data_IF_380788347627
#
_entry.id   IF_380788347627
#
_cell.length_a   1.000
_cell.length_b   1.000
_cell.length_c   1.000
_cell.angle_alpha   90.00
_cell.angle_beta   90.00
_cell.angle_gamma   90.00
#
_symmetry.space_group_name_H-M   'P 1'
#
loop_
_entity.id
_entity.type
_entity.pdbx_description
1 polymer ?
#
# COMPACT_ATOMS: atom_id res chain seq x y z
N UNK A 1 23.57 -16.78 -20.71
CA UNK A 1 22.23 -16.52 -19.81
C UNK A 1 23.07 -15.17 -18.82
N UNK A 2 22.80 -14.15 -18.19
CA UNK A 2 23.02 -13.64 -17.54
C UNK A 2 22.86 -13.79 -15.67
N UNK A 3 23.82 -14.41 -15.30
CA UNK A 3 23.94 -14.67 -14.10
C UNK A 3 23.91 -13.73 -12.79
N UNK A 4 22.79 -13.22 -12.70
CA UNK A 4 22.36 -11.46 -11.84
C UNK A 4 22.71 -11.62 -10.39
N UNK A 5 24.52 -11.31 -10.02
CA UNK A 5 25.14 -11.46 -9.19
C UNK A 5 24.85 -10.20 -7.64
N UNK A 6 23.49 -10.20 -7.52
CA UNK A 6 23.20 -9.53 -6.43
C UNK A 6 23.37 -9.62 -5.28
N UNK A 7 23.97 -9.17 -4.34
CA UNK A 7 24.49 -9.16 -2.87
C UNK A 7 22.79 -9.26 -2.02
N UNK A 8 22.83 -10.06 -1.14
CA UNK A 8 21.87 -10.46 0.10
C UNK A 8 20.86 -8.88 0.40
N UNK A 9 22.17 -8.21 0.47
CA UNK A 9 21.68 -6.73 1.06
C UNK A 9 21.08 -5.89 0.17
N UNK A 10 21.40 -6.22 -0.98
CA UNK A 10 20.80 -5.40 -2.50
C UNK A 10 19.40 -5.97 -2.93
N UNK A 11 19.66 -7.60 -2.53
CA UNK A 11 18.18 -8.22 -2.75
C UNK A 11 17.23 -7.74 -1.59
N UNK A 12 17.29 -7.62 -0.54
CA UNK A 12 16.46 -6.92 0.69
C UNK A 12 16.11 -5.64 0.41
N UNK A 13 16.98 -4.48 0.16
CA UNK A 13 16.88 -3.26 -0.19
C UNK A 13 15.70 -3.26 -1.68
N UNK A 14 16.07 -4.18 -2.69
CA UNK A 14 15.28 -4.04 -3.95
C UNK A 14 14.13 -4.58 -3.37
N UNK A 15 13.69 -5.41 -2.67
CA UNK A 15 12.80 -6.34 -1.81
C UNK A 15 11.42 -5.20 -1.63
N UNK A 16 12.37 -4.69 -0.56
CA UNK A 16 11.65 -4.09 1.02
C UNK A 16 11.87 -2.46 0.90
N UNK A 17 11.11 -1.91 -0.84
CA UNK A 17 11.18 -0.26 -0.39
C UNK A 17 10.74 0.33 0.22
N UNK A 18 11.06 1.99 0.59
CA UNK A 18 9.98 2.66 1.36
C UNK A 18 8.89 2.74 0.17
N UNK A 19 7.38 3.08 0.38
CA UNK A 19 6.47 3.21 -0.36
C UNK A 19 6.44 4.86 -0.26
N UNK A 20 6.26 5.64 -1.26
CA UNK A 20 5.71 7.47 -1.13
C UNK A 20 4.66 7.31 -1.98
N UNK A 21 3.76 8.05 -1.61
CA UNK A 21 2.82 8.45 -2.01
C UNK A 21 2.38 9.09 -2.72
N UNK A 22 2.03 9.47 -3.99
CA UNK A 22 2.43 11.37 -4.74
C UNK A 22 0.92 11.69 -5.12
N UNK A 23 0.87 12.79 -4.83
CA UNK A 23 -0.40 13.94 -5.17
C UNK A 23 0.46 14.65 -6.18
N UNK A 24 0.10 14.85 -7.92
CA UNK A 24 0.04 15.88 -8.61
C UNK A 24 -0.68 16.62 -8.76
N UNK A 25 -0.66 17.76 -9.63
CA UNK A 25 -1.63 18.23 -10.04
C UNK A 25 -2.38 18.19 -11.50
N UNK A 26 -3.89 18.34 -11.80
CA UNK A 26 -4.54 18.09 -13.36
C UNK A 26 -3.32 18.07 -14.37
N UNK A 27 -2.62 19.50 -13.99
CA UNK A 27 -1.80 20.05 -15.31
C UNK A 27 -0.35 19.09 -15.19
N UNK A 28 -0.20 18.60 -14.50
CA UNK A 28 1.31 17.70 -14.57
C UNK A 28 0.78 15.79 -14.67
N UNK A 29 0.22 15.49 -14.41
CA UNK A 29 -1.01 14.40 -14.64
C UNK A 29 -1.07 14.30 -16.19
N UNK A 30 -1.79 15.65 -16.76
CA UNK A 30 -2.07 15.71 -18.27
C UNK A 30 -0.95 15.94 -18.72
N UNK A 31 -0.11 16.45 -18.55
CA UNK A 31 1.36 16.13 -19.42
C UNK A 31 2.10 14.83 -19.34
N UNK A 32 2.01 14.31 -18.45
CA UNK A 32 2.58 12.88 -18.67
C UNK A 32 1.83 12.08 -19.38
N UNK A 33 0.42 12.29 -19.24
CA UNK A 33 -0.20 11.43 -20.44
C UNK A 33 -0.19 11.61 -21.75
N UNK A 34 0.88 12.61 -22.61
CA UNK A 34 0.82 12.62 -23.56
C UNK A 34 2.10 11.40 -23.80
N UNK A 35 2.92 11.22 -22.93
CA UNK A 35 3.97 9.64 -23.14
C UNK A 35 3.43 8.04 -22.54
N UNK A 36 2.02 8.31 -22.95
CA UNK A 36 1.29 7.44 -22.53
C UNK A 36 1.41 6.60 -20.88
N UNK A 37 2.36 7.32 -19.86
CA UNK A 37 2.56 7.02 -18.84
C UNK A 37 1.63 8.13 -17.14
N UNK A 38 1.61 7.55 -16.32
CA UNK A 38 0.94 8.12 -15.04
C UNK A 38 2.06 9.18 -14.47
N UNK A 39 1.79 9.80 -13.82
CA UNK A 39 2.77 10.59 -12.93
C UNK A 39 3.91 10.22 -12.33
N UNK A 40 3.48 9.30 -11.41
CA UNK A 40 4.07 8.11 -10.53
C UNK A 40 5.00 6.90 -11.33
N UNK A 41 4.30 7.23 -12.80
CA UNK A 41 5.21 6.33 -13.79
C UNK A 41 6.43 6.97 -14.43
N UNK A 42 6.05 8.35 -14.81
CA UNK A 42 7.28 8.78 -15.12
C UNK A 42 8.31 9.06 -14.13
N UNK A 43 7.99 9.28 -13.09
CA UNK A 43 9.19 9.50 -11.98
C UNK A 43 9.67 8.54 -11.07
N UNK A 44 9.64 6.96 -12.68
CA UNK A 44 10.40 5.45 -11.61
C UNK A 44 11.83 5.58 -12.03
N UNK A 45 11.99 5.91 -13.04
CA UNK A 45 13.45 5.66 -13.66
C UNK A 45 14.50 6.78 -12.37
N UNK A 46 14.08 7.51 -11.66
CA UNK A 46 14.79 8.76 -10.92
C UNK A 46 14.13 8.10 -9.58
N UNK A 47 13.89 7.15 -8.96
CA UNK A 47 13.78 6.71 -7.75
C UNK A 47 14.31 6.12 -7.24
N UNK A 48 15.63 5.68 -7.72
CA UNK A 48 16.83 5.21 -7.17
C UNK A 48 17.92 5.52 -7.91
N UNK A 49 18.86 6.39 -6.44
CA UNK A 49 19.77 7.03 -5.85
C UNK A 49 20.94 6.46 -6.41
N UNK A 50 22.00 6.66 -6.73
CA UNK A 50 23.51 5.74 -7.12
C UNK A 50 24.21 7.09 -6.54
N UNK A 51 23.93 7.56 -6.04
CA UNK A 51 24.99 8.64 -4.78
C UNK A 51 24.45 8.14 -3.60
N UNK A 52 25.41 8.29 -2.52
CA UNK A 52 24.91 8.02 -0.72
C UNK A 52 24.36 9.29 -0.18
N UNK A 53 23.64 8.95 0.22
CA UNK A 53 22.52 9.62 1.11
C UNK A 53 22.76 9.70 2.39
N UNK A 54 22.91 11.14 2.90
CA UNK A 54 23.40 11.40 4.54
C UNK A 54 21.81 11.88 5.35
N UNK A 55 22.13 10.75 6.43
CA UNK A 55 20.44 11.24 7.26
C UNK A 55 20.99 11.42 8.78
N UNK A 56 20.52 12.04 9.61
CA UNK A 56 20.61 12.31 11.12
C UNK A 56 19.46 11.65 11.77
N UNK A 57 19.60 10.95 12.14
CA UNK A 57 18.29 10.53 13.51
C UNK A 57 18.12 11.38 14.55
N UNK A 58 17.11 11.06 14.95
CA UNK A 58 16.62 12.40 16.59
C UNK A 58 17.44 12.09 17.65
N UNK A 59 18.87 11.33 17.65
CA UNK A 59 19.63 11.34 18.34
C UNK A 59 21.12 12.25 17.75
N UNK A 60 20.91 12.52 16.76
CA UNK A 60 21.92 13.27 16.05
C UNK A 60 22.75 12.76 15.36
N UNK A 61 22.40 11.30 15.21
CA UNK A 61 23.53 9.87 14.84
C UNK A 61 24.04 10.17 13.19
N UNK A 62 24.59 10.36 12.94
CA UNK A 62 24.59 10.21 10.98
C UNK A 62 24.75 8.68 10.34
N UNK A 63 23.95 8.54 9.76
CA UNK A 63 23.77 8.00 9.01
C UNK A 63 24.19 7.73 7.12
N UNK A 64 24.24 6.86 6.73
CA UNK A 64 25.16 6.64 5.33
C UNK A 64 24.29 6.00 4.39
N UNK A 65 23.39 5.58 3.55
CA UNK A 65 22.79 5.39 3.24
C UNK A 65 22.86 5.10 1.48
N UNK A 66 23.46 3.51 1.15
CA UNK A 66 23.69 3.67 -0.17
C UNK A 66 22.82 2.57 -0.71
N UNK A 67 22.41 3.31 -2.33
CA UNK A 67 21.59 2.73 -3.31
C UNK A 67 20.44 3.02 -2.33
N UNK A 68 19.49 3.96 -2.21
CA UNK A 68 18.49 4.39 -1.57
C UNK A 68 17.75 3.70 -3.32
N UNK A 69 16.21 3.39 -2.51
CA UNK A 69 15.28 3.78 -3.63
C UNK A 69 14.43 3.64 -2.97
N UNK A 70 13.28 4.08 -3.43
CA UNK A 70 12.01 4.78 -3.19
C UNK A 70 10.56 3.39 -4.43
N UNK A 71 9.94 3.91 -3.80
CA UNK A 71 8.23 3.39 -5.02
C UNK A 71 7.53 4.71 -4.61
N UNK A 72 7.42 4.87 -6.25
CA UNK A 72 6.50 6.06 -5.72
C UNK A 72 5.03 5.53 -6.12
N UNK A 73 3.98 5.69 -6.16
CA UNK A 73 2.57 5.50 -6.22
C UNK A 73 1.70 6.56 -6.31
N UNK A 74 1.01 6.59 -7.49
CA UNK A 74 -0.38 7.65 -7.29
C UNK A 74 -1.37 7.58 -6.04
N UNK A 75 -1.89 8.78 -5.68
CA UNK A 75 -2.93 8.21 -4.41
C UNK A 75 -4.08 8.08 -4.75
N UNK A 76 -5.33 7.19 -5.02
CA UNK A 76 -6.19 7.69 -5.21
C UNK A 76 -7.38 8.21 -4.24
N UNK A 77 -7.52 10.12 -5.00
CA UNK A 77 -8.34 10.24 -3.78
C UNK A 77 -9.83 10.30 -4.49
N UNK A 78 -10.44 9.90 -5.08
CA UNK A 78 -11.78 9.01 -5.61
C UNK A 78 -12.59 8.94 -4.40
N UNK A 79 -13.47 9.54 -3.87
CA UNK A 79 -14.40 8.81 -3.07
C UNK A 79 -14.91 7.42 -3.88
N UNK A 80 -14.96 6.57 -2.96
CA UNK A 80 -15.67 5.16 -3.50
C UNK A 80 -16.90 5.57 -3.72
N UNK A 81 -17.33 5.20 -4.89
CA UNK A 81 -18.81 5.03 -5.58
C UNK A 81 -19.62 5.04 -4.21
N UNK A 82 -20.69 5.70 -3.87
CA UNK A 82 -21.43 4.63 -2.47
C UNK A 82 -22.44 3.56 -2.68
N UNK A 83 -22.74 3.79 -4.37
CA UNK A 83 -22.81 2.19 -4.61
C UNK A 83 -22.02 1.14 -4.75
N UNK A 84 -21.02 1.37 -4.86
CA UNK A 84 -20.28 0.10 -4.79
C UNK A 84 -19.44 -0.35 -3.76
N UNK A 85 -19.82 0.53 -2.40
CA UNK A 85 -19.24 0.33 -1.20
C UNK A 85 -20.67 -0.51 -0.82
N UNK A 86 -21.79 0.03 -0.91
CA UNK A 86 -22.98 -0.66 -0.70
C UNK A 86 -22.85 -1.86 -1.32
N UNK A 87 -22.77 -2.14 -2.13
CA UNK A 87 -22.57 -3.59 -2.88
C UNK A 87 -22.24 -4.50 -2.53
N UNK A 88 -20.42 -4.06 -2.19
CA UNK A 88 -18.98 -4.97 -1.77
C UNK A 88 -19.70 -5.43 -0.29
N UNK A 89 -20.18 -4.21 0.66
CA UNK A 89 -20.35 -4.84 1.63
C UNK A 89 -21.87 -5.53 2.00
N UNK A 90 -22.98 -5.72 1.32
CA UNK A 90 -23.63 -6.17 0.51
C UNK A 90 -23.72 -7.89 0.48
N UNK A 91 -22.45 -7.91 -0.55
CA UNK A 91 -22.36 -9.15 -0.90
C UNK A 91 -21.43 -9.59 0.37
N UNK A 92 -20.14 -9.07 0.86
CA UNK A 92 -19.51 -9.48 1.96
C UNK A 92 -20.79 -9.64 3.49
N UNK A 93 -21.60 -9.46 3.82
CA UNK A 93 -22.38 -9.97 4.38
C UNK A 93 -23.36 -11.13 4.00
N UNK A 94 -23.91 -10.87 2.90
CA UNK A 94 -24.37 -12.39 2.52
C UNK A 94 -23.69 -13.56 2.32
N UNK A 95 -22.28 -13.16 2.33
CA UNK A 95 -21.74 -14.20 2.74
C UNK A 95 -20.99 -14.87 3.84
N UNK A 96 -21.49 -13.88 4.88
CA UNK A 96 -21.20 -13.83 6.35
C UNK A 96 -21.85 -14.49 7.18
N UNK A 97 -22.93 -14.68 6.62
CA UNK A 97 -24.06 -14.96 7.66
C UNK A 97 -23.81 -16.83 7.71
N UNK A 98 -24.37 -16.58 9.43
CA UNK A 98 -24.26 -18.11 9.89
C UNK A 98 -25.19 -19.12 9.42
N UNK A 99 -25.05 -20.46 9.30
CA UNK A 99 -25.87 -21.68 8.74
C UNK A 99 -27.28 -21.51 9.15
N UNK A 100 -28.36 -21.66 7.96
CA UNK A 100 -29.68 -21.54 8.06
C UNK A 100 -30.17 -22.23 9.29
N UNK A 101 -30.74 -21.29 10.51
CA UNK A 101 -31.19 -22.40 11.50
C UNK A 101 -30.92 -21.97 12.76
N UNK A 102 -29.37 -21.44 12.73
CA UNK A 102 -28.55 -20.97 13.90
C UNK A 102 -28.81 -19.63 14.33
N UNK A 103 -29.38 -19.27 15.18
CA UNK A 103 -29.80 -18.01 16.31
C UNK A 103 -28.95 -17.71 17.24
N UNK A 104 -27.41 -18.26 16.43
CA UNK A 104 -26.07 -17.59 17.16
C UNK A 104 -26.12 -16.19 18.22
N UNK A 105 -27.18 -16.23 19.39
CA UNK A 105 -27.25 -15.09 20.21
C UNK A 105 -25.87 -14.94 20.95
N UNK A 106 -24.97 -16.11 20.82
CA UNK A 106 -23.52 -15.97 21.22
C UNK A 106 -22.69 -16.35 20.52
N UNK A 107 -21.78 -15.64 20.32
CA UNK A 107 -20.51 -15.94 19.47
C UNK A 107 -19.43 -15.83 20.34
N UNK A 108 -18.61 -17.12 20.23
CA UNK A 108 -17.56 -17.82 21.06
C UNK A 108 -16.58 -17.34 20.26
N UNK A 109 -15.24 -16.46 20.56
CA UNK A 109 -14.17 -16.28 20.29
C UNK A 109 -13.05 -16.61 21.40
N UNK A 110 -12.33 -17.83 21.37
CA UNK A 110 -11.61 -18.51 22.66
C UNK A 110 -12.48 -18.38 23.62
N UNK A 111 -11.83 -17.95 25.26
CA UNK A 111 -12.44 -18.23 26.41
C UNK A 111 -13.63 -17.53 26.27
N UNK A 112 -14.04 -16.05 25.17
CA UNK A 112 -15.11 -15.45 25.06
C UNK A 112 -16.24 -15.31 24.91
N UNK A 113 -17.33 -15.35 25.62
CA UNK A 113 -18.61 -15.72 25.04
C UNK A 113 -19.28 -14.20 24.58
N UNK A 114 -19.52 -13.66 23.80
CA UNK A 114 -20.26 -12.76 23.46
C UNK A 114 -21.70 -12.73 23.12
N UNK A 115 -23.00 -12.29 24.00
CA UNK A 115 -24.45 -12.40 23.99
C UNK A 115 -24.42 -10.48 23.26
N UNK A 116 -25.28 -11.33 22.39
CA UNK A 116 -26.22 -10.49 21.61
C UNK A 116 -27.82 -10.11 21.66
N UNK A 117 -27.89 -11.01 22.52
CA UNK A 117 -29.76 -10.71 22.95
C UNK A 117 -30.12 -9.50 23.53
N UNK A 118 -30.07 -8.55 22.84
CA UNK A 118 -30.31 -7.00 23.25
C UNK A 118 -30.44 -6.24 22.20
N UNK A 119 -30.57 -6.23 21.37
CA UNK A 119 -30.53 -5.18 20.02
C UNK A 119 -32.34 -5.31 19.36
#
# INVERSE_FOLDING_TARGET
MAQYVQSVQEFIQDSFVPLVAALCSEEAERLTRKNNLGFSELVKPFCRLTSEVHMRDPNNQLHVIKNLKIAVNNIITHSPQPGGIRKLLNDVVSVSQPAEGLVANVITAGDYDLNISGM
#
